data_IF_854404386996
#
_entry.id   IF_854404386996
#
_cell.length_a   1.000
_cell.length_b   1.000
_cell.length_c   1.000
_cell.angle_alpha   90.00
_cell.angle_beta   90.00
_cell.angle_gamma   90.00
#
_symmetry.space_group_name_H-M   'P 1'
#
loop_
_entity.id
_entity.type
_entity.pdbx_description
1 polymer ?
#
# COMPACT_ATOMS: atom_id res chain seq x y z
N UNK A 1 4.01 -35.11 -13.51
CA UNK A 1 3.27 -34.18 -13.01
C UNK A 1 2.44 -33.03 -12.96
N UNK A 2 1.72 -32.81 -13.91
CA UNK A 2 1.16 -30.75 -13.95
C UNK A 2 0.92 -30.42 -12.85
N UNK A 3 1.58 -30.13 -12.40
CA UNK A 3 1.02 -29.20 -11.10
C UNK A 3 0.35 -27.48 -11.96
N UNK A 4 -0.53 -27.74 -12.39
CA UNK A 4 -1.51 -26.61 -12.70
C UNK A 4 -1.49 -25.69 -11.43
N UNK A 5 -0.06 -24.69 -11.47
CA UNK A 5 -0.66 -23.48 -10.28
C UNK A 5 -1.91 -22.70 -10.99
N UNK A 6 -2.47 -22.45 -10.46
CA UNK A 6 -3.35 -21.44 -10.83
C UNK A 6 -2.74 -20.41 -10.03
N UNK A 7 -2.54 -19.77 -11.10
CA UNK A 7 -1.39 -18.44 -10.93
C UNK A 7 -2.42 -17.62 -10.99
N UNK A 8 -2.80 -17.37 -9.58
CA UNK A 8 -3.03 -16.05 -9.74
C UNK A 8 -2.77 -14.83 -9.62
N UNK A 9 -2.40 -14.37 -11.29
CA UNK A 9 -1.41 -13.22 -11.27
C UNK A 9 -2.37 -11.68 -10.72
N UNK A 10 -1.85 -11.46 -9.59
CA UNK A 10 -2.21 -10.24 -8.80
C UNK A 10 -1.27 -9.01 -9.53
N UNK A 11 -1.81 -8.03 -9.92
CA UNK A 11 -1.06 -6.58 -10.34
C UNK A 11 -0.19 -6.07 -8.90
N UNK A 12 0.83 -5.64 -9.34
CA UNK A 12 2.00 -5.20 -8.77
C UNK A 12 2.42 -3.59 -8.83
N UNK A 13 2.65 -2.83 -8.02
CA UNK A 13 3.54 -2.15 -8.25
C UNK A 13 5.00 -2.45 -7.36
N UNK A 14 6.48 -1.92 -8.17
CA UNK A 14 7.39 -1.09 -7.27
C UNK A 14 7.40 0.04 -6.99
N UNK A 15 7.48 -0.13 -5.49
CA UNK A 15 7.76 1.50 -5.52
C UNK A 15 9.04 1.64 -4.74
N UNK A 16 10.00 2.58 -6.12
CA UNK A 16 11.30 2.33 -5.35
C UNK A 16 11.82 2.75 -4.09
N UNK A 17 13.15 2.07 -3.54
CA UNK A 17 13.79 2.96 -1.92
C UNK A 17 14.61 3.70 -2.32
N UNK A 18 14.61 5.19 -3.01
CA UNK A 18 15.95 5.69 -3.22
C UNK A 18 16.88 5.60 -1.91
N UNK A 19 18.03 5.83 -1.99
CA UNK A 19 19.39 5.72 -1.80
C UNK A 19 19.26 4.19 -0.97
N UNK A 20 18.92 3.32 -1.24
CA UNK A 20 19.42 1.87 -1.26
C UNK A 20 20.62 1.16 -1.03
N UNK A 21 21.63 2.11 -1.42
CA UNK A 21 22.79 1.58 -1.02
C UNK A 21 23.34 1.99 0.46
N UNK A 22 22.54 3.43 1.05
CA UNK A 22 22.42 2.82 2.46
C UNK A 22 21.73 2.84 3.18
N UNK A 23 20.53 1.98 2.97
CA UNK A 23 19.71 1.17 3.78
C UNK A 23 20.02 1.48 5.20
N UNK A 24 19.28 3.03 5.72
CA UNK A 24 19.36 2.89 7.15
C UNK A 24 18.26 2.52 8.04
N UNK A 25 18.16 2.86 9.22
CA UNK A 25 17.45 2.15 10.26
C UNK A 25 15.98 2.44 10.26
N UNK A 26 15.61 3.61 9.85
CA UNK A 26 14.44 4.00 9.24
C UNK A 26 13.83 3.05 8.27
N UNK A 27 14.46 3.10 7.18
CA UNK A 27 13.87 2.69 5.85
C UNK A 27 13.81 0.71 6.26
N UNK A 28 14.57 0.43 7.31
CA UNK A 28 14.33 -1.23 7.56
C UNK A 28 13.24 -1.18 8.38
N UNK A 29 12.97 0.38 9.31
CA UNK A 29 11.96 0.09 10.72
C UNK A 29 10.61 0.37 9.59
N UNK A 30 10.25 1.54 7.92
CA UNK A 30 9.03 1.12 7.46
C UNK A 30 8.88 -0.51 7.08
N UNK A 31 10.06 -1.29 6.24
CA UNK A 31 9.82 -2.14 5.78
C UNK A 31 9.01 -3.14 7.00
N UNK A 32 9.46 -3.05 8.14
CA UNK A 32 9.10 -4.21 9.40
C UNK A 32 7.33 -3.57 9.81
N UNK A 33 7.49 -2.60 9.88
CA UNK A 33 6.02 -1.73 9.61
C UNK A 33 5.17 -2.23 8.81
N UNK A 34 5.38 -2.06 7.54
CA UNK A 34 4.66 -2.87 6.18
C UNK A 34 4.24 -4.74 6.60
N UNK A 35 5.40 -4.89 6.73
CA UNK A 35 4.68 -6.37 7.38
C UNK A 35 4.71 -6.50 8.42
N UNK A 36 4.34 -5.74 8.89
CA UNK A 36 3.31 -6.38 10.54
C UNK A 36 1.80 -6.02 10.05
N UNK A 37 1.62 -4.49 9.29
CA UNK A 37 0.23 -3.73 9.12
C UNK A 37 0.11 -4.74 7.73
N UNK A 38 -0.21 -5.84 8.02
CA UNK A 38 -1.32 -6.92 6.84
C UNK A 38 -2.12 -6.75 7.41
N UNK A 39 -3.27 -6.31 6.72
CA UNK A 39 -4.65 -5.68 7.23
C UNK A 39 -5.22 -5.92 5.34
N UNK A 40 -6.71 -6.50 5.36
CA UNK A 40 -7.62 -5.97 3.81
C UNK A 40 -7.96 -4.78 3.67
N UNK A 41 -7.77 -3.81 4.49
CA UNK A 41 -7.87 -2.38 4.22
C UNK A 41 -6.15 -1.70 4.19
N UNK A 42 -5.52 -1.98 4.27
CA UNK A 42 -3.90 -1.94 4.32
C UNK A 42 -3.88 -2.30 2.87
N UNK A 43 -2.87 -1.42 1.99
CA UNK A 43 -2.20 -1.90 0.66
C UNK A 43 -1.36 -2.44 0.97
N UNK A 44 -1.30 -4.43 0.41
CA UNK A 44 -0.95 -5.20 1.00
C UNK A 44 0.92 -5.26 0.26
N UNK A 45 1.81 -5.52 1.37
CA UNK A 45 3.07 -5.03 0.72
C UNK A 45 3.36 -6.71 1.42
N UNK A 46 4.29 -7.35 -0.23
CA UNK A 46 4.57 -8.73 -0.61
C UNK A 46 6.14 -9.05 -0.22
N UNK A 47 6.97 -7.95 -0.46
CA UNK A 47 8.07 -7.92 -0.22
C UNK A 47 9.08 -6.78 -0.60
N UNK A 48 10.40 -7.36 -0.88
CA UNK A 48 11.46 -6.48 -1.36
C UNK A 48 11.94 -7.13 -3.08
N UNK A 49 12.36 -6.29 -3.61
CA UNK A 49 13.11 -6.87 -5.04
C UNK A 49 14.04 -5.97 -5.47
N UNK A 50 14.83 -6.42 -6.40
CA UNK A 50 15.89 -5.54 -7.32
C UNK A 50 14.55 -4.70 -8.32
N UNK A 51 15.07 -3.23 -8.39
CA UNK A 51 14.47 -2.38 -8.89
C UNK A 51 14.99 -2.79 -10.65
N UNK A 52 13.80 -2.96 -11.96
CA UNK A 52 14.15 -3.23 -13.14
C UNK A 52 15.04 -2.20 -13.80
N UNK A 53 15.50 -0.88 -13.28
CA UNK A 53 16.31 -0.29 -13.72
C UNK A 53 17.06 0.26 -12.37
N UNK A 54 18.21 0.53 -12.30
CA UNK A 54 19.40 1.25 -11.14
C UNK A 54 19.87 -0.32 -10.54
N UNK A 55 20.22 0.19 -9.67
CA UNK A 55 20.96 -1.10 -8.38
C UNK A 55 19.88 -1.23 -7.46
N UNK A 56 18.91 -0.05 -6.92
CA UNK A 56 17.99 0.33 -5.91
C UNK A 56 17.43 -0.98 -5.73
N UNK A 57 16.86 -0.98 -4.37
CA UNK A 57 16.13 -2.05 -4.04
C UNK A 57 14.39 -1.61 -4.16
N UNK A 58 13.61 -2.27 -4.37
CA UNK A 58 11.84 -1.57 -4.34
C UNK A 58 11.46 -2.62 -3.33
N UNK A 59 9.67 -1.96 -2.83
CA UNK A 59 8.72 -2.23 -2.36
C UNK A 59 8.08 -2.99 -3.27
N UNK A 60 7.66 -4.75 -3.21
CA UNK A 60 6.69 -5.46 -4.13
C UNK A 60 5.22 -5.08 -3.50
N UNK A 61 4.42 -4.02 -3.78
CA UNK A 61 3.19 -3.87 -3.06
C UNK A 61 2.12 -3.88 -3.93
N UNK A 62 0.34 -4.14 -3.68
CA UNK A 62 -0.44 -4.11 -4.50
C UNK A 62 -0.77 -3.15 -5.57
N UNK A 63 -1.04 -3.47 -6.54
CA UNK A 63 -1.01 -2.18 -7.72
C UNK A 63 -2.32 -1.12 -6.97
N UNK A 64 -2.86 -0.46 -7.14
CA UNK A 64 -3.99 0.42 -6.66
C UNK A 64 -4.35 0.95 -7.90
N UNK A 65 -5.77 -0.22 -8.78
CA UNK A 65 -6.47 0.49 -9.64
C UNK A 65 -6.56 1.77 -10.11
N UNK A 66 -7.04 2.37 -9.15
CA UNK A 66 -7.97 3.73 -8.89
C UNK A 66 -6.55 5.04 -9.03
N UNK A 67 -5.34 4.48 -8.33
CA UNK A 67 -4.30 5.47 -7.93
C UNK A 67 -4.74 5.66 -6.83
N UNK A 68 -4.41 6.77 -6.55
CA UNK A 68 -4.63 7.45 -4.69
C UNK A 68 -5.97 7.84 -4.52
N UNK A 69 -5.97 8.43 -3.71
CA UNK A 69 -7.82 8.53 -2.98
C UNK A 69 -8.32 9.79 -3.68
N UNK A 70 -7.19 10.79 -3.50
CA UNK A 70 -7.56 12.53 -3.94
C UNK A 70 -7.54 12.80 -5.61
N UNK A 71 -6.78 11.78 -6.46
CA UNK A 71 -7.23 12.20 -7.81
C UNK A 71 -7.31 11.03 -8.04
N UNK A 72 -8.43 10.05 -7.54
CA UNK A 72 -9.45 9.52 -7.92
C UNK A 72 -10.80 10.32 -7.50
N UNK A 73 -10.59 11.00 -6.10
CA UNK A 73 -12.16 12.02 -5.73
C UNK A 73 -12.14 12.81 -6.98
N UNK A 74 -11.19 13.48 -7.27
CA UNK A 74 -11.59 14.45 -8.05
C UNK A 74 -12.30 14.37 -9.73
N UNK A 75 -11.72 13.04 -9.92
CA UNK A 75 -12.33 12.34 -10.93
C UNK A 75 -13.63 12.02 -11.09
N UNK A 76 -14.23 11.12 -9.93
CA UNK A 76 -15.65 11.34 -9.64
C UNK A 76 -16.08 12.13 -9.11
N UNK A 77 -15.48 13.18 -8.79
CA UNK A 77 -16.66 14.19 -7.56
C UNK A 77 -17.60 14.50 -7.82
N UNK A 78 -18.16 14.99 -9.73
CA UNK A 78 -19.53 15.17 -10.03
C UNK A 78 -20.60 13.83 -9.98
N UNK A 79 -19.99 13.12 -9.37
CA UNK A 79 -21.05 11.46 -9.19
C UNK A 79 -21.23 10.86 -7.62
N UNK A 80 -20.56 12.15 -6.56
CA UNK A 80 -20.06 11.26 -5.45
C UNK A 80 -21.14 11.83 -4.30
N UNK A 81 -21.95 10.93 -4.25
CA UNK A 81 -23.19 10.72 -2.97
C UNK A 81 -22.14 11.05 -1.74
N UNK A 82 -23.52 11.74 -1.29
CA UNK A 82 -23.21 12.14 0.40
C UNK A 82 -22.88 10.45 1.27
N UNK A 83 -23.96 9.23 0.64
CA UNK A 83 -23.56 8.39 1.16
C UNK A 83 -22.18 7.90 0.49
N UNK A 84 -21.95 7.50 -0.40
CA UNK A 84 -20.37 7.36 -1.36
C UNK A 84 -19.24 7.69 0.06
N UNK A 85 -19.80 8.92 -0.09
CA UNK A 85 -18.77 9.63 0.72
C UNK A 85 -18.18 9.52 2.22
N UNK A 86 -19.11 8.94 2.79
CA UNK A 86 -19.37 8.60 4.50
C UNK A 86 -18.02 6.87 4.56
N UNK A 87 -19.45 6.27 3.11
CA UNK A 87 -18.57 4.89 2.66
C UNK A 87 -16.71 5.27 2.92
N UNK A 88 -16.27 5.70 2.17
CA UNK A 88 -14.50 6.37 2.00
C UNK A 88 -14.37 6.60 3.36
N UNK A 89 -15.17 7.48 4.37
CA UNK A 89 -14.52 7.95 5.91
C UNK A 89 -14.88 6.87 6.74
N UNK A 90 -15.66 5.99 6.70
CA UNK A 90 -16.04 5.13 7.39
C UNK A 90 -14.97 3.89 7.00
N UNK A 91 -14.55 3.56 5.74
CA UNK A 91 -13.35 2.89 5.72
C UNK A 91 -12.05 2.79 5.79
N UNK A 92 -11.58 3.94 5.99
CA UNK A 92 -10.20 4.93 6.49
C UNK A 92 -10.54 4.95 7.65
N UNK A 93 -11.50 4.92 8.36
CA UNK A 93 -11.50 5.04 10.24
C UNK A 93 -11.41 3.46 10.68
N UNK A 94 -11.72 2.52 9.72
CA UNK A 94 -11.42 0.99 10.18
C UNK A 94 -9.65 0.94 10.07
N UNK A 95 -9.22 1.23 8.71
CA UNK A 95 -8.20 1.36 8.44
C UNK A 95 -7.30 1.80 9.70
N UNK A 96 -7.38 2.84 9.97
CA UNK A 96 -6.82 3.43 11.02
C UNK A 96 -7.36 2.73 11.99
N UNK A 97 -8.10 2.72 12.90
CA UNK A 97 -8.53 1.40 13.80
C UNK A 97 -7.66 -0.06 13.83
N UNK A 98 -7.35 -0.52 13.04
CA UNK A 98 -6.41 -1.72 12.30
C UNK A 98 -5.06 -1.13 12.74
N UNK A 99 -4.56 -0.49 12.59
CA UNK A 99 -3.22 0.40 12.60
C UNK A 99 -2.89 0.99 14.25
N UNK A 100 -4.22 1.05 14.84
CA UNK A 100 -3.86 1.78 16.24
C UNK A 100 -4.37 0.37 16.81
N UNK A 101 -4.61 -0.62 16.48
CA UNK A 101 -4.54 -1.81 17.27
C UNK A 101 -3.34 -2.17 17.22
N UNK A 102 -2.26 -2.05 16.11
CA UNK A 102 -1.32 -3.15 16.50
C UNK A 102 0.23 -2.16 17.03
N UNK A 103 -0.72 -1.08 17.95
CA UNK A 103 -0.28 0.43 18.88
C UNK A 103 0.98 0.85 17.58
N UNK A 104 0.75 0.78 16.64
CA UNK A 104 1.49 2.04 15.50
C UNK A 104 0.81 3.28 14.90
N UNK A 105 1.08 4.12 14.65
CA UNK A 105 0.75 5.31 14.47
C UNK A 105 1.28 5.62 13.14
N UNK A 106 0.18 6.01 11.79
CA UNK A 106 0.35 6.49 10.89
C UNK A 106 1.22 7.62 10.25
N UNK A 107 1.34 8.51 10.96
CA UNK A 107 1.99 9.99 10.87
C UNK A 107 1.74 10.75 10.33
N UNK A 108 1.67 10.39 8.89
CA UNK A 108 1.36 10.73 7.56
C UNK A 108 -0.28 10.62 6.66
N UNK A 109 -0.94 10.36 7.29
CA UNK A 109 -2.31 10.07 7.19
C UNK A 109 -3.16 11.14 6.63
N UNK A 110 -3.08 11.26 4.86
CA UNK A 110 -3.40 12.79 4.41
C UNK A 110 -4.09 11.63 3.40
N UNK A 111 -5.55 12.34 2.28
CA UNK A 111 -5.98 12.02 0.83
C UNK A 111 -4.81 13.23 -0.09
#
# INVERSE_FOLDING_TARGET
TSLASNQLSSKVTLKVINDSDNINDHILNELKIHHKCRNPRVIPFYGIAKAPVGKEYAMVIRYAENGDLRNYIRKVFPKLTWTYRANILIELSKALTSIHQMNLVHKDFHC
#
